data_IF_923606082601
#
_entry.id   IF_923606082601
#
_cell.length_a   1.000
_cell.length_b   1.000
_cell.length_c   1.000
_cell.angle_alpha   90.00
_cell.angle_beta   90.00
_cell.angle_gamma   90.00
#
_symmetry.space_group_name_H-M   'P 1'
#
loop_
_entity.id
_entity.type
_entity.pdbx_description
1 polymer ?
#
# COMPACT_ATOMS: atom_id res chain seq x y z
N UNK A 1 10.37 24.87 -18.71
CA UNK A 1 9.17 24.98 -17.73
C UNK A 1 9.06 23.54 -17.18
N UNK A 2 9.66 22.17 -16.96
CA UNK A 2 9.58 21.33 -16.34
C UNK A 2 7.91 21.22 -16.45
N UNK A 3 6.90 20.43 -16.94
CA UNK A 3 5.73 20.20 -16.11
C UNK A 3 5.91 19.50 -15.51
N UNK A 4 5.14 19.30 -14.00
CA UNK A 4 5.44 18.52 -13.21
C UNK A 4 3.78 17.41 -13.19
N UNK A 5 4.12 16.59 -12.57
CA UNK A 5 2.90 15.58 -12.68
C UNK A 5 1.36 16.25 -12.03
N UNK A 6 1.72 17.53 -11.11
CA UNK A 6 0.70 17.82 -9.99
C UNK A 6 0.36 19.01 -10.85
N UNK A 7 1.15 20.15 -11.85
CA UNK A 7 0.91 20.81 -12.67
C UNK A 7 0.23 20.18 -14.09
N UNK A 8 0.48 19.29 -14.17
CA UNK A 8 -0.21 18.82 -15.31
C UNK A 8 -1.77 17.58 -15.17
N UNK A 9 -1.89 17.81 -13.90
CA UNK A 9 -2.94 17.08 -13.44
C UNK A 9 -4.41 16.86 -14.53
N UNK A 10 -4.82 17.87 -14.75
CA UNK A 10 -5.76 18.00 -15.66
C UNK A 10 -5.51 18.24 -17.18
N UNK A 11 -4.38 17.25 -17.78
CA UNK A 11 -3.94 16.60 -18.81
C UNK A 11 -3.87 15.53 -19.15
N UNK A 12 -3.94 14.94 -17.74
CA UNK A 12 -4.00 13.60 -17.89
C UNK A 12 -5.42 12.95 -18.52
N UNK A 13 -5.56 12.01 -19.17
CA UNK A 13 -7.08 11.21 -19.13
C UNK A 13 -7.03 9.90 -18.58
N UNK A 14 -7.68 10.30 -18.13
CA UNK A 14 -8.11 8.87 -17.11
C UNK A 14 -8.43 7.65 -17.87
N UNK A 15 -8.96 7.74 -19.43
CA UNK A 15 -9.72 6.58 -19.88
C UNK A 15 -8.48 5.78 -20.61
N UNK A 16 -7.08 6.32 -20.87
CA UNK A 16 -6.24 6.27 -21.93
C UNK A 16 -4.73 5.59 -21.04
N UNK A 17 -4.46 4.43 -21.49
CA UNK A 17 -3.68 3.15 -20.70
C UNK A 17 -2.37 3.87 -20.79
N UNK A 18 -1.73 4.32 -21.99
CA UNK A 18 -0.48 5.15 -21.80
C UNK A 18 -0.47 6.43 -20.91
N UNK A 19 -1.13 7.04 -20.97
CA UNK A 19 -2.04 8.19 -20.08
C UNK A 19 -1.64 8.06 -18.30
N UNK A 20 -2.09 6.68 -18.02
CA UNK A 20 -2.23 5.89 -16.74
C UNK A 20 -1.31 5.65 -16.70
N UNK A 21 -0.37 4.92 -17.12
CA UNK A 21 1.06 4.31 -17.68
C UNK A 21 2.02 5.71 -17.44
N UNK A 22 2.00 6.66 -17.91
CA UNK A 22 3.00 7.81 -18.12
C UNK A 22 3.23 8.29 -16.43
N UNK A 23 2.43 8.07 -15.28
CA UNK A 23 2.41 8.33 -14.01
C UNK A 23 2.76 7.01 -13.26
N UNK A 24 3.50 6.36 -13.31
CA UNK A 24 3.91 5.24 -12.70
C UNK A 24 5.40 5.96 -13.36
N UNK A 25 5.92 6.76 -14.25
CA UNK A 25 7.74 7.00 -14.74
C UNK A 25 7.74 7.69 -13.37
N UNK A 26 7.15 8.11 -12.50
CA UNK A 26 7.48 8.81 -11.41
C UNK A 26 8.08 7.88 -10.26
N UNK A 27 7.38 6.51 -10.41
CA UNK A 27 7.15 5.71 -9.67
C UNK A 27 8.51 4.51 -9.82
N UNK A 28 9.23 4.06 -8.69
CA UNK A 28 10.37 2.67 -8.34
C UNK A 28 9.38 1.89 -8.79
N UNK A 29 10.57 0.50 -9.78
CA UNK A 29 9.74 -0.18 -10.44
C UNK A 29 8.87 -1.49 -9.33
N UNK A 30 9.60 -1.25 -7.92
CA UNK A 30 9.34 -2.42 -7.17
C UNK A 30 7.97 -1.47 -6.38
N UNK A 31 7.58 -0.49 -6.80
CA UNK A 31 6.31 0.04 -5.60
C UNK A 31 5.54 -0.48 -6.72
N UNK A 32 5.47 -0.40 -8.02
CA UNK A 32 4.25 -0.97 -8.95
C UNK A 32 4.38 -2.34 -8.60
N UNK A 33 5.73 -2.92 -8.54
CA UNK A 33 5.34 -4.46 -8.62
C UNK A 33 4.37 -4.64 -6.80
N UNK A 34 4.89 -4.13 -5.82
CA UNK A 34 3.73 -4.19 -4.70
C UNK A 34 2.15 -3.95 -5.25
N UNK A 35 1.56 -3.28 -5.93
CA UNK A 35 0.40 -3.43 -5.79
C UNK A 35 0.11 -4.67 -6.82
N UNK A 36 0.64 -5.28 -7.60
CA UNK A 36 0.53 -6.79 -7.79
C UNK A 36 0.56 -7.73 -7.16
N UNK A 37 1.59 -7.53 -6.18
CA UNK A 37 1.08 -8.39 -4.51
C UNK A 37 -0.01 -8.22 -3.71
N UNK A 38 -0.45 -7.28 -3.38
CA UNK A 38 -1.83 -7.00 -3.05
C UNK A 38 -2.85 -7.35 -3.80
N UNK A 39 -2.57 -7.52 -5.26
CA UNK A 39 -4.18 -7.87 -5.99
C UNK A 39 -4.09 -9.34 -5.86
N UNK A 40 -2.40 -10.25 -6.03
CA UNK A 40 -2.40 -11.52 -5.80
C UNK A 40 -2.75 -12.03 -4.53
N UNK A 41 -2.92 -11.25 -3.22
CA UNK A 41 -2.80 -11.42 -2.04
C UNK A 41 -4.78 -11.69 -1.97
N UNK A 42 -5.49 -10.40 -2.37
CA UNK A 42 -6.76 -10.96 -2.57
C UNK A 42 -7.36 -11.98 -3.13
N UNK A 43 -6.49 -12.37 -4.48
CA UNK A 43 -6.75 -13.34 -5.13
C UNK A 43 -7.17 -15.08 -4.64
N UNK A 44 -5.00 -14.87 -4.21
CA UNK A 44 -5.19 -16.37 -3.39
C UNK A 44 -5.47 -16.53 -2.02
N UNK A 45 -5.57 -15.60 -1.09
CA UNK A 45 -5.87 -15.69 0.15
C UNK A 45 -7.27 -15.53 0.70
N UNK A 46 -7.92 -14.41 -0.35
CA UNK A 46 -9.61 -13.90 0.25
C UNK A 46 -10.17 -14.92 -0.33
N UNK A 47 -10.04 -15.40 -1.75
CA UNK A 47 -10.35 -16.16 -2.30
C UNK A 47 -12.43 -15.97 -2.46
N UNK A 48 -12.30 -15.07 -3.01
CA UNK A 48 -14.07 -14.18 -2.97
C UNK A 48 -14.89 -13.42 -2.10
N UNK A 49 -13.89 -13.65 -0.96
CA UNK A 49 -14.27 -12.51 0.23
C UNK A 49 -13.56 -11.18 -0.01
N UNK A 50 -13.47 -10.45 -1.26
CA UNK A 50 -12.86 -8.98 -1.07
C UNK A 50 -13.30 -7.98 0.00
N UNK A 51 -14.57 -8.13 0.75
CA UNK A 51 -15.26 -6.88 1.68
C UNK A 51 -14.41 -7.68 3.26
N UNK A 52 -13.84 -8.74 2.67
CA UNK A 52 -13.38 -9.16 3.86
C UNK A 52 -11.66 -7.83 4.79
N UNK A 53 -11.53 -7.11 3.87
CA UNK A 53 -10.22 -6.62 3.61
C UNK A 53 -11.16 -4.60 3.28
N UNK A 54 -10.29 -3.22 3.80
CA UNK A 54 -10.51 -2.28 3.39
C UNK A 54 -9.29 -1.43 3.20
N UNK A 55 -9.36 -1.32 1.58
CA UNK A 55 -7.77 -0.69 1.00
C UNK A 55 -7.77 1.04 0.95
N UNK A 56 -6.85 1.65 0.20
CA UNK A 56 -6.67 2.58 -0.41
C UNK A 56 -6.97 3.08 1.46
N UNK A 57 -6.06 3.08 2.03
CA UNK A 57 -6.08 3.94 3.69
C UNK A 57 -4.50 4.65 3.46
N UNK A 58 -4.58 6.22 3.60
CA UNK A 58 -3.59 6.44 3.60
C UNK A 58 -2.47 7.26 5.16
N UNK A 59 -1.64 7.25 5.41
CA UNK A 59 -0.96 7.83 7.11
C UNK A 59 -0.41 8.86 6.17
N UNK A 60 -0.35 9.67 7.33
CA UNK A 60 0.78 11.46 7.01
C UNK A 60 1.23 11.53 8.35
N UNK A 61 2.31 11.91 8.29
CA UNK A 61 2.77 12.20 9.41
C UNK A 61 3.11 13.86 9.96
N UNK A 62 1.81 14.03 11.11
CA UNK A 62 2.03 15.93 10.82
C UNK A 62 2.43 16.41 12.64
N UNK A 63 3.63 16.75 12.80
CA UNK A 63 4.14 16.83 13.67
C UNK A 63 3.99 16.12 14.77
N UNK A 64 4.42 14.78 14.43
CA UNK A 64 4.57 13.76 15.95
C UNK A 64 3.49 13.22 16.11
N UNK A 65 2.25 13.49 14.93
CA UNK A 65 0.96 12.76 15.17
C UNK A 65 0.60 12.21 14.06
N UNK A 66 -0.60 11.51 13.21
CA UNK A 66 -1.17 10.89 12.09
C UNK A 66 -2.22 10.81 11.47
N UNK A 67 -2.09 12.03 10.20
CA UNK A 67 -3.97 12.09 10.08
C UNK A 67 -3.93 10.78 9.12
N UNK A 68 -5.11 10.00 8.71
CA UNK A 68 -4.91 9.22 7.99
C UNK A 68 -6.37 9.41 7.04
N UNK A 69 -6.14 9.08 6.08
CA UNK A 69 -6.88 9.29 4.76
C UNK A 69 -7.34 8.17 4.26
N UNK A 70 -8.97 8.13 4.09
CA UNK A 70 -9.46 6.88 3.08
C UNK A 70 -9.69 7.15 1.83
N UNK A 71 -9.00 6.93 0.58
CA UNK A 71 -9.09 7.45 -0.60
C UNK A 71 -10.55 6.95 -1.26
N UNK A 72 -10.94 7.38 -2.06
CA UNK A 72 -12.55 6.58 -3.03
C UNK A 72 -11.77 7.35 -4.30
N UNK A 73 -11.16 6.50 -5.15
CA UNK A 73 -10.69 6.58 -6.38
C UNK A 73 -10.99 6.20 -7.72
N UNK A 74 -12.48 5.48 -7.32
CA UNK A 74 -12.99 4.91 -8.51
C UNK A 74 -14.01 3.97 -8.30
N UNK A 75 -15.06 2.82 -9.11
CA UNK A 75 -15.90 2.45 -8.12
C UNK A 75 -15.37 1.13 -7.54
N UNK A 76 -14.14 0.73 -7.79
CA UNK A 76 -13.86 -0.73 -7.16
C UNK A 76 -12.81 0.12 -5.84
N UNK A 77 -12.71 1.33 -5.23
CA UNK A 77 -12.41 1.69 -4.13
C UNK A 77 -13.71 2.25 -3.08
N UNK A 78 -14.76 2.44 -4.07
CA UNK A 78 -16.24 2.51 -2.97
C UNK A 78 -16.06 2.37 -1.76
N UNK A 79 -16.22 3.32 -0.58
CA UNK A 79 -16.88 2.45 0.48
C UNK A 79 -18.29 1.23 1.09
N UNK A 80 -17.25 0.48 1.04
CA UNK A 80 -17.33 -0.64 2.22
C UNK A 80 -18.92 -0.61 3.72
N UNK A 81 -18.98 -1.26 3.98
CA UNK A 81 -19.45 -1.68 5.64
C UNK A 81 -18.23 -1.72 6.15
N UNK A 82 -16.77 -2.29 5.93
CA UNK A 82 -15.87 -2.71 6.80
C UNK A 82 -15.29 -1.41 7.01
N UNK A 83 -15.31 -0.41 5.77
CA UNK A 83 -14.74 1.27 5.61
C UNK A 83 -15.46 1.76 6.83
N UNK A 84 -16.51 1.77 7.34
CA UNK A 84 -17.37 2.39 8.04
C UNK A 84 -16.74 1.97 9.57
N UNK A 85 -16.60 0.63 9.52
CA UNK A 85 -16.26 -0.08 10.84
C UNK A 85 -15.04 0.91 10.99
N UNK A 86 -13.95 0.42 10.34
CA UNK A 86 -12.55 0.90 10.24
C UNK A 86 -12.32 2.89 10.50
N UNK A 87 -13.58 3.73 9.96
CA UNK A 87 -13.08 5.12 10.09
C UNK A 87 -13.68 5.58 11.23
N UNK A 88 -14.98 4.61 11.69
CA UNK A 88 -15.37 4.95 13.12
C UNK A 88 -14.53 4.70 13.92
N UNK A 89 -13.86 3.52 14.18
CA UNK A 89 -12.76 3.04 15.67
C UNK A 89 -11.45 4.23 15.40
N UNK A 90 -10.98 4.62 14.17
CA UNK A 90 -10.12 5.42 13.87
C UNK A 90 -10.30 6.79 14.59
N UNK A 91 -11.83 7.22 14.31
CA UNK A 91 -12.33 8.57 14.98
C UNK A 91 -12.46 8.31 16.23
N UNK A 92 -12.53 7.87 16.65
CA UNK A 92 -12.54 7.53 18.53
C UNK A 92 -11.59 8.27 19.10
N UNK A 93 -10.03 8.52 18.60
CA UNK A 93 -9.11 9.35 18.69
C UNK A 93 -8.92 10.55 18.22
N UNK A 94 -10.19 11.41 17.77
CA UNK A 94 -9.71 12.45 16.78
C UNK A 94 -8.96 13.56 17.29
N UNK A 95 -8.54 13.60 18.69
CA UNK A 95 -7.83 14.42 19.24
C UNK A 95 -6.52 14.47 18.61
N UNK A 96 -6.48 13.07 18.29
CA UNK A 96 -4.58 12.34 18.15
C UNK A 96 -4.58 11.97 16.92
N UNK A 97 -5.49 11.27 16.27
CA UNK A 97 -5.82 10.96 14.72
C UNK A 97 -6.73 11.09 13.92
N UNK A 98 -6.65 12.44 13.52
CA UNK A 98 -7.34 13.05 11.94
C UNK A 98 -8.10 11.87 11.42
N UNK A 99 -9.02 11.54 10.96
CA UNK A 99 -9.74 11.06 9.54
C UNK A 99 -10.32 12.26 8.68
N UNK A 100 -10.01 11.35 7.63
CA UNK A 100 -10.66 12.18 6.81
C UNK A 100 -10.84 11.08 5.35
N UNK A 101 -12.23 11.31 4.57
CA UNK A 101 -12.50 10.60 3.28
C UNK A 101 -11.98 11.68 1.73
N UNK A 102 -11.69 11.09 1.08
CA UNK A 102 -10.86 11.66 -0.01
C UNK A 102 -11.50 11.08 -1.00
N UNK A 103 -12.21 11.94 -1.67
CA UNK A 103 -12.88 11.54 -3.62
C UNK A 103 -12.23 12.35 -4.19
N UNK A 104 -11.51 11.22 -5.50
CA UNK A 104 -11.42 11.63 -6.60
C UNK A 104 -12.29 11.81 -7.44
N UNK A 105 -12.86 13.20 -8.19
CA UNK A 105 -14.05 13.65 -9.23
C UNK A 105 -13.20 13.65 -10.47
N UNK A 106 -13.49 12.65 -11.70
CA UNK A 106 -12.69 12.59 -12.74
C UNK A 106 -13.30 13.49 -13.61
N UNK A 107 -14.40 13.72 -13.60
CA UNK A 107 -14.47 15.07 -14.29
C UNK A 107 -14.39 17.03 -14.22
N UNK A 108 -13.50 16.69 -13.40
CA UNK A 108 -12.42 18.14 -12.58
C UNK A 108 -11.23 17.50 -12.60
N UNK A 109 -10.90 16.65 -12.77
CA UNK A 109 -9.94 15.96 -12.29
C UNK A 109 -9.30 16.58 -11.17
N UNK A 110 -9.78 16.51 -10.03
CA UNK A 110 -9.46 17.03 -8.51
C UNK A 110 -9.72 16.35 -7.60
N UNK A 111 -9.69 16.33 -6.26
CA UNK A 111 -9.41 15.72 -5.33
C UNK A 111 -10.56 16.32 -4.10
N UNK A 112 -11.77 16.07 -3.60
CA UNK A 112 -11.89 16.61 -2.42
C UNK A 112 -12.23 16.00 -0.78
N UNK A 113 -11.73 16.45 -0.06
CA UNK A 113 -11.17 16.25 1.19
C UNK A 113 -12.44 15.79 1.96
N UNK A 114 -13.66 15.34 2.69
CA UNK A 114 -14.51 15.45 4.02
C UNK A 114 -13.67 14.87 5.07
N UNK A 115 -13.60 15.56 6.18
CA UNK A 115 -13.40 15.50 7.48
C UNK A 115 -14.37 14.23 8.39
N UNK A 116 -13.56 12.86 8.71
CA UNK A 116 -14.75 11.78 8.82
C UNK A 116 -15.32 12.17 10.68
N UNK A 117 -16.44 12.16 11.34
CA UNK A 117 -16.21 11.63 12.58
C UNK A 117 -17.41 10.69 12.65
N UNK A 118 -17.20 9.98 13.77
CA UNK A 118 -17.86 8.50 13.82
C UNK A 118 -19.68 8.73 14.50
N UNK A 119 -20.17 8.04 13.24
CA UNK A 119 -21.53 7.68 12.65
C UNK A 119 -22.00 8.93 11.77
N UNK A 120 -21.37 9.86 11.15
CA UNK A 120 -21.13 10.75 9.52
C UNK A 120 -21.24 8.87 9.10
N UNK A 121 -21.84 9.32 7.72
CA UNK A 121 -22.37 8.29 6.99
C UNK A 121 -22.67 9.18 5.41
N UNK A 122 -22.20 8.73 4.25
CA UNK A 122 -23.01 9.05 2.73
C UNK A 122 -24.30 9.17 2.64
N UNK A 123 -24.40 10.07 1.94
CA UNK A 123 -23.92 10.92 1.06
C UNK A 123 -23.33 12.33 1.63
N UNK A 124 -22.51 12.13 1.38
CA UNK A 124 -21.54 13.79 2.26
C UNK A 124 -21.85 14.71 1.30
N UNK A 125 -23.02 15.56 1.94
CA UNK A 125 -23.05 16.85 1.53
C UNK A 125 -22.33 17.48 0.67
N UNK A 126 -22.60 18.11 -0.66
CA UNK A 126 -21.28 19.06 -0.92
C UNK A 126 -20.50 20.38 -0.49
N UNK A 127 -21.64 21.29 1.14
CA UNK A 127 -20.91 21.91 1.52
C UNK A 127 -19.87 21.56 2.74
N UNK A 128 -19.94 19.87 2.83
CA UNK A 128 -18.78 19.45 3.54
C UNK A 128 -17.56 19.01 2.82
N UNK A 129 -17.65 19.08 1.33
CA UNK A 129 -16.35 18.94 0.55
C UNK A 129 -15.36 19.81 1.23
N UNK A 130 -14.26 20.18 1.11
CA UNK A 130 -12.77 21.37 0.44
C UNK A 130 -12.26 20.39 -0.21
N UNK A 131 -12.46 21.57 -1.51
CA UNK A 131 -11.47 20.92 -2.51
C UNK A 131 -10.25 21.18 -2.47
N UNK A 132 -9.28 19.70 -2.42
CA UNK A 132 -7.76 19.72 -2.11
C UNK A 132 -6.74 20.54 -3.62
N UNK A 133 -6.02 21.90 -3.04
CA UNK A 133 -5.02 22.06 -3.90
C UNK A 133 -3.65 21.24 -4.31
N UNK A 134 -4.29 20.94 -5.43
CA UNK A 134 -2.60 20.27 -5.67
C UNK A 134 -1.06 20.75 -5.31
N UNK A 135 -0.33 20.35 -4.49
CA UNK A 135 1.25 20.74 -4.20
C UNK A 135 1.64 21.24 -5.30
N UNK A 136 2.28 22.16 -5.91
CA UNK A 136 3.64 22.63 -6.41
C UNK A 136 4.97 21.85 -6.14
N UNK A 137 4.91 20.92 -6.01
CA UNK A 137 6.22 19.65 -6.46
C UNK A 137 6.68 19.56 -7.52
N UNK A 138 8.24 19.65 -7.56
CA UNK A 138 8.66 19.16 -8.72
C UNK A 138 8.63 17.21 -8.56
N UNK A 139 8.36 16.81 -9.34
CA UNK A 139 8.36 15.32 -9.15
C UNK A 139 8.88 14.64 -10.36
N UNK A 140 10.30 14.62 -10.17
CA UNK A 140 11.40 13.98 -11.69
C UNK A 140 10.63 12.79 -11.66
N UNK A 141 10.64 12.38 -12.86
CA UNK A 141 10.80 10.64 -13.80
C UNK A 141 12.11 9.97 -13.02
N UNK A 142 11.62 8.77 -12.91
CA UNK A 142 12.18 7.66 -12.43
C UNK A 142 13.21 7.45 -14.05
N UNK A 143 14.53 8.09 -14.05
CA UNK A 143 15.48 7.23 -15.21
C UNK A 143 15.64 5.96 -14.23
N UNK A 144 15.56 5.27 -14.77
CA UNK A 144 15.65 3.53 -14.72
C UNK A 144 16.35 2.82 -16.37
N UNK A 145 17.02 2.21 -15.81
CA UNK A 145 17.63 0.84 -16.23
C UNK A 145 16.53 0.34 -17.27
N UNK A 146 16.70 -0.05 -18.84
CA UNK A 146 15.97 -1.14 -19.42
C UNK A 146 15.04 -2.09 -19.12
N UNK A 147 15.76 -2.82 -18.30
CA UNK A 147 15.07 -4.08 -17.76
C UNK A 147 13.90 -3.75 -16.66
N UNK A 148 14.30 -2.36 -15.87
CA UNK A 148 13.84 -2.00 -14.54
C UNK A 148 12.41 -1.63 -15.21
N UNK A 149 12.88 -0.83 -16.56
CA UNK A 149 11.37 0.02 -17.43
C UNK A 149 10.50 -1.04 -17.75
N UNK A 150 11.04 -2.13 -18.36
CA UNK A 150 10.05 -3.19 -18.59
C UNK A 150 9.20 -3.85 -17.49
N UNK A 151 10.10 -4.35 -16.59
CA UNK A 151 9.18 -4.24 -15.35
C UNK A 151 8.34 -4.06 -14.82
N UNK A 152 8.58 -2.62 -14.65
CA UNK A 152 7.25 -1.84 -14.12
C UNK A 152 6.46 -2.16 -15.32
N UNK A 153 6.60 -1.76 -16.63
CA UNK A 153 5.36 -2.12 -17.83
C UNK A 153 4.90 -3.24 -17.71
N UNK A 154 5.40 -4.49 -17.01
CA UNK A 154 4.77 -5.72 -17.00
C UNK A 154 3.51 -5.74 -15.53
N UNK A 155 4.27 -4.65 -14.70
CA UNK A 155 3.12 -4.46 -13.53
C UNK A 155 2.17 -3.76 -13.77
N UNK A 156 2.50 -2.46 -14.92
CA UNK A 156 0.92 -1.84 -15.32
C UNK A 156 0.04 -2.51 -16.22
N UNK A 157 0.76 -3.81 -17.06
CA UNK A 157 -0.26 -4.22 -18.03
C UNK A 157 -0.75 -5.16 -17.00
N UNK A 158 -0.13 -5.90 -15.54
CA UNK A 158 -0.54 -6.86 -15.07
C UNK A 158 -1.93 -6.27 -14.24
N UNK A 159 -1.78 -5.05 -13.75
CA UNK A 159 -3.11 -4.53 -13.20
C UNK A 159 -4.37 -3.96 -13.97
N UNK A 160 -3.61 -3.67 -15.69
CA UNK A 160 -5.01 -3.51 -16.23
C UNK A 160 -5.62 -4.47 -16.33
N UNK A 161 -5.33 -5.65 -16.94
CA UNK A 161 -5.73 -6.60 -17.15
C UNK A 161 -6.83 -7.43 -15.69
N UNK A 162 -7.00 -6.53 -14.73
CA UNK A 162 -7.34 -6.44 -13.84
C UNK A 162 -8.65 -5.45 -13.30
N UNK A 163 -8.39 -4.81 -14.17
CA UNK A 163 -9.06 -3.38 -14.38
C UNK A 163 -8.55 -2.44 -12.76
N UNK A 164 -7.41 -2.75 -12.54
CA UNK A 164 -6.88 -1.75 -11.35
C UNK A 164 -6.32 -0.60 -11.53
N UNK A 165 -6.23 -0.35 -13.46
CA UNK A 165 -5.13 0.55 -13.20
C UNK A 165 -5.23 1.80 -13.33
N UNK A 166 -6.49 2.34 -13.42
CA UNK A 166 -7.10 3.33 -13.12
C UNK A 166 -6.91 3.52 -12.08
N UNK A 167 -7.16 3.12 -10.59
CA UNK A 167 -6.80 3.72 -9.76
C UNK A 167 -5.71 3.30 -8.62
N UNK A 168 -4.99 2.14 -8.96
CA UNK A 168 -3.67 2.58 -8.85
C UNK A 168 -3.28 4.26 -9.29
N UNK A 169 -3.29 4.30 -10.25
CA UNK A 169 -3.18 5.75 -10.78
C UNK A 169 -3.49 6.81 -10.20
N UNK A 170 -4.54 7.10 -9.32
CA UNK A 170 -5.40 7.96 -9.62
C UNK A 170 -4.43 8.43 -7.88
N UNK A 171 -4.35 7.25 -7.07
CA UNK A 171 -3.67 7.00 -5.63
C UNK A 171 -2.98 7.35 -5.63
N UNK A 172 -1.67 7.09 -6.97
CA UNK A 172 -0.60 7.71 -7.07
C UNK A 172 -0.75 9.03 -7.37
N UNK A 173 -1.44 10.04 -8.07
CA UNK A 173 -1.52 11.38 -8.18
C UNK A 173 -1.81 12.32 -7.27
N UNK A 174 -2.75 11.35 -6.12
CA UNK A 174 -3.10 11.83 -4.97
C UNK A 174 -2.08 12.00 -3.89
N UNK A 175 -0.89 10.63 -3.96
CA UNK A 175 0.07 10.33 -2.85
C UNK A 175 1.38 11.61 -3.79
N UNK A 176 1.49 11.60 -4.95
CA UNK A 176 2.65 12.59 -5.33
C UNK A 176 2.08 14.38 -5.27
N UNK A 177 0.64 14.48 -4.94
CA UNK A 177 0.49 15.73 -5.54
C UNK A 177 -0.69 16.19 -4.79
N UNK A 178 -1.29 15.64 -3.58
CA UNK A 178 -2.36 15.81 -2.81
C UNK A 178 -2.01 15.68 -1.46
N UNK A 179 -1.30 14.84 -0.64
CA UNK A 179 -0.64 13.96 0.08
C UNK A 179 0.04 15.43 1.17
N UNK A 180 0.79 16.16 0.38
CA UNK A 180 1.51 17.30 0.85
C UNK A 180 2.85 17.25 1.79
N UNK A 181 3.33 17.85 2.08
CA UNK A 181 4.61 18.03 2.29
C UNK A 181 4.78 17.22 4.19
N UNK A 182 5.55 16.39 4.15
CA UNK A 182 5.93 15.38 4.87
C UNK A 182 6.10 13.72 4.24
N UNK A 183 6.45 12.89 5.90
CA UNK A 183 5.69 11.38 5.49
C UNK A 183 4.85 11.01 4.87
N UNK A 184 4.53 10.34 4.09
CA UNK A 184 3.57 9.98 3.34
C UNK A 184 3.25 8.29 3.45
N UNK A 185 2.32 7.22 4.15
CA UNK A 185 2.31 5.64 4.19
C UNK A 185 1.52 5.64 3.39
N UNK A 186 1.77 4.60 2.30
CA UNK A 186 0.35 3.30 1.90
C UNK A 186 0.32 2.73 2.84
N UNK A 187 -1.46 2.38 3.26
CA UNK A 187 -1.70 1.36 4.25
C UNK A 187 -2.80 0.07 3.47
N UNK A 188 -1.66 -1.15 3.33
CA UNK A 188 -1.95 -2.03 2.27
C UNK A 188 -3.54 -2.34 2.54
N UNK A 189 -4.24 -2.90 3.76
CA UNK A 189 -5.51 -3.06 3.82
C UNK A 189 -5.53 -3.15 5.54
N UNK A 190 -6.94 -2.62 5.87
CA UNK A 190 -7.39 -2.73 7.32
C UNK A 190 -8.44 -3.93 7.35
N UNK A 191 -8.58 -4.64 8.29
CA UNK A 191 -9.67 -5.87 8.17
C UNK A 191 -10.79 -5.46 9.83
N UNK A 192 -11.28 -6.48 9.67
CA UNK A 192 -11.72 -6.80 11.38
C UNK A 192 -11.38 -8.19 11.76
N UNK A 193 -10.82 -8.13 13.02
CA UNK A 193 -9.78 -9.44 13.80
C UNK A 193 -11.42 -10.02 14.05
N UNK A 194 -11.03 -11.42 14.71
CA UNK A 194 -11.82 -12.17 15.74
C UNK A 194 -12.45 -11.47 16.62
N UNK A 195 -11.95 -10.57 17.23
CA UNK A 195 -12.79 -9.80 18.47
C UNK A 195 -13.66 -8.96 18.25
N UNK A 196 -13.47 -8.70 16.57
CA UNK A 196 -14.57 -7.37 16.06
C UNK A 196 -13.77 -6.10 16.45
N UNK A 197 -12.78 -5.94 16.52
CA UNK A 197 -11.82 -5.12 16.43
C UNK A 197 -11.27 -4.51 15.04
N UNK A 198 -10.48 -3.89 14.89
CA UNK A 198 -9.77 -3.68 13.33
C UNK A 198 -8.17 -3.91 13.33
N UNK A 199 -7.68 -4.78 12.59
CA UNK A 199 -6.07 -5.03 12.57
C UNK A 199 -5.68 -4.35 11.23
N UNK A 200 -4.22 -4.20 11.01
CA UNK A 200 -3.53 -3.78 9.67
C UNK A 200 -3.04 -5.30 9.11
N UNK A 201 -2.98 -5.26 7.51
CA UNK A 201 -2.31 -6.34 6.83
C UNK A 201 -1.08 -5.61 6.72
N UNK A 202 -0.01 -5.86 6.40
CA UNK A 202 1.30 -5.26 5.45
C UNK A 202 1.42 -6.09 4.75
N UNK A 203 1.00 -6.44 3.30
CA UNK A 203 1.24 -7.11 2.42
C UNK A 203 2.71 -6.72 1.79
N UNK A 204 3.46 -7.41 1.48
CA UNK A 204 4.88 -7.19 0.74
C UNK A 204 5.22 -8.67 -0.58
N UNK A 205 5.75 -7.74 -0.75
CA UNK A 205 6.94 -9.13 -1.98
C UNK A 205 8.41 -9.14 -2.02
N UNK A 206 9.06 -9.97 -1.45
CA UNK A 206 10.56 -9.64 -0.63
C UNK A 206 11.37 -11.30 -1.30
N UNK A 207 12.32 -10.66 -1.39
CA UNK A 207 13.35 -11.51 -1.28
C UNK A 207 13.78 -11.65 0.07
N UNK A 208 14.10 -12.89 0.55
CA UNK A 208 14.97 -12.68 2.11
C UNK A 208 16.17 -12.36 1.84
N UNK A 209 16.93 -11.13 2.62
CA UNK A 209 18.34 -10.63 2.22
C UNK A 209 18.97 -11.58 2.34
N UNK A 210 20.54 -11.38 1.85
CA UNK A 210 21.79 -11.88 2.46
C UNK A 210 21.87 -12.85 3.92
N UNK A 211 21.49 -11.97 4.86
CA UNK A 211 21.47 -12.19 5.96
C UNK A 211 19.95 -12.96 6.81
N UNK A 212 19.10 -13.48 5.81
CA UNK A 212 17.63 -14.26 5.82
C UNK A 212 16.88 -13.79 6.99
N UNK A 213 16.89 -12.29 6.60
CA UNK A 213 15.70 -11.80 7.09
C UNK A 213 14.99 -10.79 5.58
N UNK A 214 13.67 -9.90 6.34
CA UNK A 214 13.13 -9.43 5.25
C UNK A 214 12.99 -7.83 6.36
N UNK A 215 13.51 -6.86 5.26
CA UNK A 215 13.78 -5.03 5.89
C UNK A 215 12.25 -4.76 6.11
N UNK A 216 11.65 -4.11 6.59
CA UNK A 216 11.04 -2.82 7.52
C UNK A 216 11.64 -1.83 7.64
N UNK A 217 10.57 -0.86 6.56
CA UNK A 217 10.57 0.97 6.37
C UNK A 217 10.75 1.57 8.03
N UNK A 218 11.76 2.20 8.41
CA UNK A 218 11.76 2.75 9.86
C UNK A 218 10.46 3.72 9.68
N UNK A 219 9.79 4.37 8.94
CA UNK A 219 8.92 5.53 8.73
C UNK A 219 7.85 4.33 8.88
N UNK A 220 7.50 3.17 8.22
CA UNK A 220 6.26 2.42 8.67
C UNK A 220 6.17 1.78 9.96
N UNK A 221 7.68 1.31 10.06
CA UNK A 221 7.71 1.11 12.18
C UNK A 221 7.17 2.00 12.95
N UNK A 222 7.76 2.94 12.84
CA UNK A 222 6.84 4.26 13.45
C UNK A 222 5.90 4.41 13.81
N UNK A 223 5.36 4.15 12.09
CA UNK A 223 3.67 4.42 12.44
C UNK A 223 3.03 3.00 12.86
N UNK A 224 3.43 2.12 12.63
CA UNK A 224 2.61 0.91 12.91
C UNK A 224 3.46 0.88 15.02
N UNK A 225 4.25 1.36 15.40
CA UNK A 225 3.93 1.83 17.24
C UNK A 225 3.27 2.76 17.49
N UNK A 226 3.46 3.72 16.45
CA UNK A 226 2.20 4.64 17.00
C UNK A 226 0.79 4.27 16.98
N UNK A 227 0.52 3.23 15.85
CA UNK A 227 -1.24 2.78 16.36
C UNK A 227 -1.68 1.96 17.12
N UNK A 228 -0.28 0.94 17.32
CA UNK A 228 -0.60 -0.01 18.40
C UNK A 228 -1.04 0.18 19.41
N UNK A 229 -0.73 1.52 19.87
CA UNK A 229 -1.36 2.36 21.42
C UNK A 229 -2.39 2.73 21.24
N UNK A 230 -3.49 2.29 19.96
CA UNK A 230 -4.68 2.29 20.04
C UNK A 230 -5.48 1.29 19.74
N UNK A 231 -4.60 -0.20 20.49
CA UNK A 231 -4.95 -1.26 20.42
C UNK A 231 -5.39 -1.70 18.70
N UNK A 232 -4.75 -1.16 18.13
CA UNK A 232 -4.83 -2.28 16.50
C UNK A 232 -3.56 -2.34 16.13
N UNK A 233 -3.46 -3.84 16.27
CA UNK A 233 -2.95 -4.79 15.66
C UNK A 233 -2.34 -5.06 14.45
N UNK A 234 -1.14 -5.25 13.78
CA UNK A 234 -0.28 -4.76 12.55
C UNK A 234 0.41 -6.57 12.20
N UNK A 235 -0.12 -7.31 11.39
CA UNK A 235 0.21 -8.18 10.78
C UNK A 235 0.89 -8.08 9.58
N UNK A 236 2.25 -8.49 9.18
CA UNK A 236 2.80 -8.77 7.81
C UNK A 236 2.45 -9.51 7.28
N UNK A 237 2.50 -9.57 6.07
CA UNK A 237 2.48 -10.92 5.13
C UNK A 237 3.09 -10.17 3.98
N UNK A 238 4.18 -11.78 3.69
CA UNK A 238 4.97 -11.83 2.49
C UNK A 238 5.32 -12.91 1.60
N UNK A 239 4.89 -12.31 -0.10
CA UNK A 239 5.11 -13.33 -0.89
C UNK A 239 6.52 -13.33 -0.82
N UNK A 240 7.19 -14.63 -0.46
CA UNK A 240 8.43 -14.68 -0.51
C UNK A 240 8.65 -15.11 -2.23
N UNK A 241 10.07 -14.54 -2.60
CA UNK A 241 10.42 -14.94 -4.26
C UNK A 241 11.27 -15.78 -3.93
N UNK A 242 10.83 -17.02 -4.92
CA UNK A 242 11.57 -18.09 -4.80
C UNK A 242 13.44 -17.46 -5.15
N UNK A 243 13.79 -18.57 -4.07
CA UNK A 243 15.19 -18.54 -3.63
C UNK A 243 16.47 -19.50 -4.40
N UNK A 244 17.43 -19.12 -5.69
CA UNK A 244 18.10 -19.86 -6.89
C UNK A 244 18.95 -19.96 -6.07
N UNK A 245 20.05 -19.50 -4.68
CA UNK A 245 20.85 -20.40 -3.79
C UNK A 245 22.08 -19.20 -4.24
N UNK A 246 21.63 -18.28 -4.23
CA UNK A 246 22.44 -17.39 -4.17
C UNK A 246 22.68 -16.40 -5.71
N UNK A 247 21.86 -17.08 -6.82
CA UNK A 247 21.85 -16.85 -7.98
C UNK A 247 20.54 -15.15 -7.85
N UNK A 248 21.06 -13.94 -8.35
CA UNK A 248 20.16 -13.07 -7.91
C UNK A 248 19.55 -12.75 -9.53
N UNK A 249 18.34 -13.85 -9.57
CA UNK A 249 17.55 -13.32 -10.33
C UNK A 249 16.63 -12.55 -10.44
N UNK A 250 16.93 -11.37 -11.49
CA UNK A 250 16.01 -10.47 -11.74
C UNK A 250 14.06 -10.57 -11.53
N UNK A 251 14.03 -10.90 -10.95
CA UNK A 251 12.64 -11.79 -11.20
C UNK A 251 11.39 -10.32 -10.99
N UNK A 252 10.22 -10.42 -12.33
CA UNK A 252 9.57 -8.88 -11.97
C UNK A 252 8.59 -10.46 -11.06
N UNK A 253 7.92 -9.19 -10.40
CA UNK A 253 6.66 -9.44 -9.40
C UNK A 253 5.44 -10.12 -10.49
N UNK A 254 5.02 -9.49 -11.14
CA UNK A 254 4.34 -9.73 -12.52
C UNK A 254 4.35 -10.69 -13.01
N UNK A 255 6.11 -10.96 -13.68
CA UNK A 255 6.31 -12.14 -14.32
C UNK A 255 5.86 -13.70 -13.28
N UNK A 256 6.26 -13.73 -11.81
CA UNK A 256 5.87 -14.93 -11.00
C UNK A 256 4.63 -15.15 -11.07
N UNK A 257 4.01 -13.91 -10.83
CA UNK A 257 2.04 -13.78 -9.97
C UNK A 257 1.62 -14.43 -11.77
N UNK A 258 2.43 -14.26 -13.02
CA UNK A 258 1.25 -15.00 -14.12
C UNK A 258 1.38 -16.01 -14.62
N UNK A 259 3.10 -16.19 -14.55
CA UNK A 259 3.45 -17.82 -14.96
C UNK A 259 4.16 -18.25 -13.91
N UNK A 260 3.54 -18.83 -12.43
CA UNK A 260 4.46 -19.47 -11.50
C UNK A 260 4.84 -20.59 -11.97
N UNK A 261 4.30 -21.30 -12.71
CA UNK A 261 4.96 -22.79 -13.01
C UNK A 261 6.08 -22.62 -13.99
N UNK A 262 6.93 -21.68 -14.07
CA UNK A 262 7.63 -21.49 -14.83
C UNK A 262 9.15 -20.86 -13.63
N UNK A 263 8.68 -21.20 -12.43
CA UNK A 263 9.37 -20.49 -11.39
C UNK A 263 9.64 -21.99 -10.42
N UNK A 264 10.60 -21.73 -9.77
CA UNK A 264 10.41 -22.33 -7.48
C UNK A 264 9.24 -22.15 -7.41
N UNK A 265 8.55 -22.78 -6.95
CA UNK A 265 7.51 -22.57 -5.69
C UNK A 265 7.37 -21.18 -5.01
N UNK A 266 6.83 -20.28 -4.93
CA UNK A 266 6.37 -18.94 -3.68
C UNK A 266 5.57 -19.52 -2.21
N UNK A 267 5.75 -18.93 -1.74
CA UNK A 267 5.23 -19.06 -0.23
C UNK A 267 4.58 -17.91 0.26
N UNK A 268 3.31 -17.90 0.61
CA UNK A 268 3.06 -16.34 1.81
C UNK A 268 3.48 -16.49 3.06
N UNK A 269 3.90 -16.10 3.68
CA UNK A 269 4.53 -16.30 5.27
C UNK A 269 3.89 -14.83 5.76
N UNK A 270 3.72 -15.00 7.06
CA UNK A 270 3.46 -13.84 8.24
C UNK A 270 3.93 -13.81 9.36
N UNK A 271 4.19 -12.81 10.41
CA UNK A 271 4.40 -12.29 11.31
C UNK A 271 3.00 -11.22 11.91
N UNK A 272 2.49 -11.31 13.40
CA UNK A 272 2.44 -10.23 13.89
C UNK A 272 3.54 -9.19 14.37
N UNK A 273 3.63 -7.60 13.77
CA UNK A 273 3.97 -7.15 14.45
C UNK A 273 3.96 -6.33 15.77
N UNK A 274 4.72 -6.68 16.65
CA UNK A 274 5.02 -6.25 18.02
C UNK A 274 6.18 -5.76 18.26
N UNK A 275 6.65 -4.10 18.87
CA UNK A 275 7.09 -3.49 19.19
C UNK A 275 8.45 -4.22 19.91
N UNK A 276 8.96 -5.17 20.17
CA UNK A 276 9.89 -5.84 20.76
C UNK A 276 10.72 -6.43 19.17
N UNK A 277 9.90 -6.67 18.23
CA UNK A 277 10.44 -7.29 17.12
C UNK A 277 11.20 -6.56 16.27
N UNK A 278 11.32 -5.10 16.61
CA UNK A 278 12.06 -3.76 15.92
C UNK A 278 13.43 -3.76 16.65
N UNK A 279 14.29 -4.60 15.82
CA UNK A 279 15.74 -3.85 16.14
C UNK A 279 15.81 -3.11 15.92
N UNK A 280 16.97 -2.02 16.46
CA UNK A 280 17.21 -0.39 15.75
C UNK A 280 17.41 -0.65 14.53
N UNK A 281 17.36 0.46 13.30
CA UNK A 281 17.52 0.71 12.42
C UNK A 281 18.82 0.36 12.37
N UNK A 282 19.76 -0.72 11.29
CA UNK A 282 20.52 -1.40 11.33
C UNK A 282 21.35 -0.67 9.96
N UNK A 283 20.12 -0.35 9.03
CA UNK A 283 20.68 -0.29 7.78
C UNK A 283 20.06 0.89 6.97
N UNK A 284 20.75 2.18 6.05
CA UNK A 284 19.92 3.01 5.44
C UNK A 284 19.97 2.77 3.92
N UNK A 285 18.48 2.28 3.25
CA UNK A 285 18.39 2.82 2.22
C UNK A 285 18.94 4.14 1.48
N UNK A 286 19.80 4.51 0.09
CA UNK A 286 19.91 5.51 -0.41
C UNK A 286 18.50 6.44 -0.53
N UNK A 287 18.37 7.75 -0.32
CA UNK A 287 17.24 8.35 -1.06
C UNK A 287 16.22 8.50 -1.86
N UNK A 288 16.55 8.00 -3.13
CA UNK A 288 16.40 7.64 -4.05
C UNK A 288 15.05 6.28 -3.83
N UNK A 289 14.91 5.44 -2.90
CA UNK A 289 14.02 4.59 -1.77
C UNK A 289 13.11 5.00 -1.59
N UNK A 290 13.17 6.46 -1.21
CA UNK A 290 11.58 7.25 -0.90
C UNK A 290 10.84 7.58 -1.82
N UNK A 291 9.05 7.69 -1.90
CA UNK A 291 8.40 8.53 -2.89
C UNK A 291 8.95 9.99 -3.16
N UNK A 292 9.25 10.45 -2.88
CA UNK A 292 9.68 11.88 -2.96
C UNK A 292 11.18 12.12 -3.01
N UNK A 293 12.05 11.07 -3.00
CA UNK A 293 13.41 11.00 -3.00
C UNK A 293 14.51 12.21 -2.07
N UNK A 294 13.80 12.82 -1.33
CA UNK A 294 14.74 13.56 -0.64
C UNK A 294 15.19 13.54 0.55
N UNK A 295 15.13 12.10 1.33
CA UNK A 295 15.82 11.61 2.14
C UNK A 295 16.62 10.61 2.07
N UNK A 296 17.22 9.61 2.85
CA UNK A 296 17.88 8.40 3.14
C UNK A 296 16.84 7.36 4.04
N UNK A 297 16.00 6.01 3.71
CA UNK A 297 15.15 5.68 4.34
C UNK A 297 16.12 4.62 5.10
N UNK A 298 15.80 4.86 6.58
CA UNK A 298 16.17 3.68 7.76
C UNK A 298 15.28 2.36 7.50
N UNK A 299 16.04 1.40 7.43
CA UNK A 299 15.35 -0.21 7.76
C UNK A 299 16.25 -1.01 8.97
N UNK A 300 15.21 -1.85 9.87
CA UNK A 300 15.25 -2.65 10.31
C UNK A 300 15.23 -3.89 9.46
N UNK A 301 15.20 -4.74 10.47
CA UNK A 301 15.62 -6.22 9.65
C UNK A 301 14.65 -7.54 10.62
N UNK A 302 13.72 -8.00 10.25
CA UNK A 302 13.16 -9.38 10.94
C UNK A 302 13.77 -10.48 10.61
N UNK A 303 14.47 -11.05 11.02
CA UNK A 303 14.81 -12.59 11.19
C UNK A 303 13.64 -13.50 10.18
N UNK A 304 13.62 -14.33 9.35
CA UNK A 304 12.79 -14.66 8.03
C UNK A 304 12.58 -16.09 9.00
N UNK A 305 13.11 -16.65 9.80
CA UNK A 305 12.49 -17.69 11.00
C UNK A 305 11.57 -17.18 11.80
N UNK A 306 11.58 -15.93 12.29
CA UNK A 306 10.33 -15.36 12.77
C UNK A 306 8.87 -15.88 12.20
N UNK A 307 9.12 -15.87 10.78
CA UNK A 307 7.72 -15.67 10.17
C UNK A 307 7.01 -17.17 10.05
N UNK A 308 5.88 -17.06 10.11
CA UNK A 308 5.42 -18.59 9.78
C UNK A 308 5.12 -18.66 8.85
N UNK A 309 4.97 -20.01 8.26
CA UNK A 309 4.09 -20.29 6.72
C UNK A 309 2.51 -20.49 6.24
N UNK A 310 2.09 -19.31 5.62
CA UNK A 310 0.84 -19.52 5.69
C UNK A 310 0.01 -20.49 4.91
N UNK A 311 0.94 -20.60 4.01
CA UNK A 311 0.62 -21.53 1.97
C UNK A 311 1.01 -21.36 1.28
N UNK A 312 1.42 -22.42 0.36
CA UNK A 312 2.06 -21.79 -0.39
C UNK A 312 1.35 -21.34 -1.98
N UNK A 313 2.32 -20.58 -3.17
CA UNK A 313 0.98 -19.62 -3.58
C UNK A 313 0.70 -21.00 -4.69
N UNK A 314 -0.86 -19.80 -4.62
CA UNK A 314 -1.80 -20.50 -5.61
C UNK A 314 -2.09 -22.34 -5.15
N UNK A 315 -1.76 -22.91 -4.28
CA UNK A 315 -2.26 -24.08 -3.64
C UNK A 315 -3.47 -23.78 -2.68
N UNK A 316 -4.37 -24.32 -3.09
CA UNK A 316 -5.46 -24.44 -2.37
C UNK A 316 -5.45 -24.38 -0.84
N UNK A 317 -5.47 -24.02 0.00
CA UNK A 317 -6.12 -24.19 1.48
C UNK A 317 -7.06 -23.40 1.91
N UNK A 318 -8.18 -23.68 1.94
CA UNK A 318 -9.18 -23.26 2.50
C UNK A 318 -9.33 -22.43 3.99
N UNK A 319 -8.37 -22.85 4.66
CA UNK A 319 -8.13 -22.05 6.16
C UNK A 319 -6.83 -21.01 6.08
N UNK A 320 -6.16 -20.84 5.14
CA UNK A 320 -5.41 -19.60 5.09
C UNK A 320 -6.34 -17.97 5.42
N UNK A 321 -7.28 -17.44 4.89
CA UNK A 321 -7.75 -16.67 5.61
C UNK A 321 -7.96 -16.61 7.07
N UNK A 322 -8.52 -17.66 7.40
CA UNK A 322 -9.05 -18.10 9.01
C UNK A 322 -7.67 -18.08 10.22
N UNK A 323 -6.96 -18.59 9.46
CA UNK A 323 -5.36 -18.75 9.81
C UNK A 323 -4.56 -17.67 10.41
N UNK A 324 -4.78 -16.53 9.16
CA UNK A 324 -4.42 -15.13 8.91
C UNK A 324 -5.23 -14.05 10.54
N UNK A 325 -5.80 -14.64 10.51
CA UNK A 325 -7.27 -13.72 11.41
C UNK A 325 -6.55 -14.17 12.78
N UNK A 326 -6.49 -15.48 13.01
CA UNK A 326 -5.72 -15.66 14.62
C UNK A 326 -4.61 -15.03 15.03
N UNK A 327 -3.68 -14.45 13.69
CA UNK A 327 -2.40 -13.62 14.17
C UNK A 327 -2.78 -12.53 14.49
N UNK A 328 -3.86 -11.84 14.65
CA UNK A 328 -4.41 -10.46 15.14
C UNK A 328 -4.57 -10.99 17.07
N UNK A 329 -4.87 -12.11 17.16
CA UNK A 329 -5.09 -12.37 18.84
C UNK A 329 -4.03 -12.59 19.37
N UNK A 330 -2.63 -12.63 19.27
CA UNK A 330 -1.19 -13.44 19.88
C UNK A 330 -1.01 -11.65 20.19
#
# INVERSE_FOLDING_TARGET
>A
MENTLCEAIYKIDFNNSESLYSIFEYDKHTRVEGLCSEAAFKEDILQNEPDKIATGYWAKELAGHYHIYRLVAGPQSDLTSLDFIVLDRLSENDQHTPVSVIYFEESQKSFYEVSFRKGMRPPFAGKLRKRIIPERKASEKQQLEADLTERRRKACRFLEQRGLLKEAAVSRVFAYCCSGKGVTLDIDAFIQTPSGDIGILEIKHKFPSREKGYGLNAAGLKFFSYISRYSIPTVQVILVKPDYGGDTIKLSAADLLTYPEKFKPSEWVYISLSAHLSKAADKKAPASTSLTRHSEMSFSSIDASLFSLLKAYKEKKADAWDTLKTAFSD
#
